data_IF_688396605499
#
_entry.id   IF_688396605499
#
_cell.length_a   1.000
_cell.length_b   1.000
_cell.length_c   1.000
_cell.angle_alpha   90.00
_cell.angle_beta   90.00
_cell.angle_gamma   90.00
#
_symmetry.space_group_name_H-M   'P 1'
#
loop_
_entity.id
_entity.type
_entity.pdbx_description
1 polymer ?
#
# COMPACT_ATOMS: atom_id res chain seq x y z
N UNK A 1 -15.12 10.34 -1.91
CA UNK A 1 -14.15 10.67 -0.86
C UNK A 1 -12.67 10.35 -1.25
N UNK A 2 -12.14 11.66 -1.15
CA UNK A 2 -9.97 11.45 -2.38
C UNK A 2 -9.38 11.00 -0.93
N UNK A 3 -8.24 10.65 -1.70
CA UNK A 3 -7.11 10.55 -0.82
C UNK A 3 -6.64 11.78 0.08
N UNK A 4 -6.61 11.57 1.26
CA UNK A 4 -5.86 12.41 2.28
C UNK A 4 -4.85 12.34 3.31
N UNK A 5 -4.30 12.74 4.02
CA UNK A 5 -3.28 12.87 5.13
C UNK A 5 -4.06 12.14 6.22
N UNK A 6 -3.10 11.30 7.04
CA UNK A 6 -4.61 11.22 8.40
C UNK A 6 -4.75 12.31 9.33
N UNK A 7 -6.02 12.15 9.69
CA UNK A 7 -6.92 12.96 10.38
C UNK A 7 -7.78 13.86 9.08
N UNK A 8 -7.50 13.90 7.91
CA UNK A 8 -8.22 14.65 7.07
C UNK A 8 -7.63 15.49 6.63
N UNK A 9 -6.34 15.88 6.76
CA UNK A 9 -5.73 17.12 6.13
C UNK A 9 -5.16 16.88 4.48
N UNK A 10 -5.00 18.11 4.17
CA UNK A 10 -4.68 17.68 2.56
C UNK A 10 -3.31 17.42 2.67
N UNK A 11 -2.56 16.82 1.50
CA UNK A 11 -1.41 16.46 1.07
C UNK A 11 -0.38 18.14 1.23
N UNK A 12 0.71 18.02 1.32
CA UNK A 12 1.26 19.16 1.92
C UNK A 12 2.23 19.93 0.24
N UNK A 13 2.04 21.02 0.31
CA UNK A 13 2.52 21.27 -1.72
C UNK A 13 2.80 22.70 -1.48
N UNK A 14 4.09 22.41 -2.02
CA UNK A 14 5.05 23.96 -1.74
C UNK A 14 4.56 24.71 -3.06
N UNK A 15 3.34 24.99 -3.44
CA UNK A 15 2.70 26.27 -4.11
C UNK A 15 1.74 25.30 -5.61
N UNK A 16 1.25 24.03 -5.52
CA UNK A 16 0.58 23.92 -6.42
C UNK A 16 -0.37 22.64 -5.73
N UNK A 17 -1.34 22.86 -6.96
CA UNK A 17 -2.91 22.16 -6.17
C UNK A 17 -2.93 20.86 -6.44
N UNK A 18 -2.89 19.90 -5.80
CA UNK A 18 -3.19 18.45 -5.81
C UNK A 18 -4.26 17.76 -5.57
N UNK A 19 -5.08 18.95 -5.59
CA UNK A 19 -6.40 18.51 -5.79
C UNK A 19 -6.88 18.33 -6.98
N UNK A 20 -6.44 18.38 -7.97
CA UNK A 20 -6.31 17.78 -8.93
C UNK A 20 -6.26 16.53 -9.12
N UNK A 21 -4.98 15.84 -8.36
CA UNK A 21 -4.38 14.36 -8.79
C UNK A 21 -5.44 13.53 -8.04
N UNK A 22 -5.94 13.94 -6.87
CA UNK A 22 -6.78 13.25 -5.47
C UNK A 22 -8.16 13.39 -6.39
N UNK A 23 -8.01 14.53 -6.93
CA UNK A 23 -9.79 14.16 -7.66
C UNK A 23 -9.97 13.34 -8.66
N UNK A 24 -8.52 12.74 -9.42
CA UNK A 24 -8.20 12.01 -10.74
C UNK A 24 -8.46 10.63 -10.17
N UNK A 25 -7.46 10.56 -8.98
CA UNK A 25 -7.57 9.23 -7.95
C UNK A 25 -9.00 9.15 -7.44
N UNK A 26 -9.82 9.86 -6.66
CA UNK A 26 -10.70 9.79 -6.00
C UNK A 26 -11.85 9.32 -7.56
N UNK A 27 -11.95 9.99 -8.44
CA UNK A 27 -12.74 9.10 -9.28
C UNK A 27 -12.09 7.73 -10.30
N UNK A 28 -11.01 7.78 -10.04
CA UNK A 28 -10.66 6.19 -10.78
C UNK A 28 -10.96 5.19 -9.96
N UNK A 29 -10.94 5.80 -8.86
CA UNK A 29 -11.50 4.61 -7.66
C UNK A 29 -13.12 3.86 -7.67
N UNK A 30 -13.81 4.88 -8.50
CA UNK A 30 -14.91 3.94 -8.87
C UNK A 30 -14.72 3.31 -10.27
N UNK A 31 -14.18 2.89 -10.81
CA UNK A 31 -14.28 1.53 -11.92
C UNK A 31 -14.27 0.93 -11.52
N UNK A 32 -14.27 0.20 -12.83
CA UNK A 32 -14.19 -1.82 -12.42
C UNK A 32 -12.98 -1.98 -12.19
N UNK A 33 -11.80 -1.57 -13.14
CA UNK A 33 -10.39 -1.66 -12.75
C UNK A 33 -9.71 -0.65 -12.27
N UNK A 34 -9.50 -0.07 -10.96
CA UNK A 34 -8.96 0.99 -11.00
C UNK A 34 -7.77 1.14 -10.99
N UNK A 35 -6.52 0.03 -10.80
CA UNK A 35 -5.23 0.10 -10.44
C UNK A 35 -4.56 0.75 -11.78
N UNK A 36 -4.95 0.29 -13.28
CA UNK A 36 -4.39 0.80 -13.92
C UNK A 36 -4.44 2.73 -14.41
N UNK A 37 -5.47 3.01 -14.23
CA UNK A 37 -5.58 4.05 -14.30
C UNK A 37 -5.21 5.28 -13.31
N UNK A 38 -5.33 4.70 -11.98
CA UNK A 38 -4.11 4.90 -10.68
C UNK A 38 -2.40 5.20 -10.77
N UNK A 39 -1.89 3.95 -11.41
CA UNK A 39 -0.59 3.99 -12.13
C UNK A 39 -0.69 5.25 -13.04
N UNK A 40 -1.18 5.44 -13.57
CA UNK A 40 -1.32 6.46 -15.28
C UNK A 40 -1.22 7.70 -14.32
N UNK A 41 -2.28 8.08 -13.60
CA UNK A 41 -2.31 9.60 -12.88
C UNK A 41 -0.89 9.25 -12.19
N UNK A 42 -0.14 8.23 -11.24
CA UNK A 42 0.76 8.08 -10.74
C UNK A 42 2.24 8.56 -11.70
N UNK A 43 2.14 7.84 -12.65
CA UNK A 43 3.13 8.13 -13.30
C UNK A 43 3.60 9.59 -14.33
N UNK A 44 1.43 10.77 -14.20
CA UNK A 44 1.57 11.44 -15.06
C UNK A 44 2.22 12.79 -14.74
N UNK A 45 1.77 13.97 -15.05
CA UNK A 45 2.05 15.38 -15.10
C UNK A 45 0.80 15.52 -14.13
N UNK A 46 0.05 15.25 -13.76
CA UNK A 46 -1.15 15.54 -12.54
C UNK A 46 -0.40 15.48 -11.29
N UNK A 47 0.81 14.42 -10.82
CA UNK A 47 1.52 14.67 -9.48
C UNK A 47 2.97 14.85 -9.54
N UNK A 48 3.26 16.22 -10.29
CA UNK A 48 4.23 17.33 -10.42
C UNK A 48 4.23 17.91 -9.45
N UNK A 49 4.70 18.21 -8.36
CA UNK A 49 5.13 18.95 -7.79
C UNK A 49 4.28 18.36 -6.21
N UNK A 50 3.80 17.15 -5.82
CA UNK A 50 3.05 16.39 -5.08
C UNK A 50 4.76 16.07 -4.27
N UNK A 51 4.26 16.69 -2.44
CA UNK A 51 5.75 16.04 -1.93
C UNK A 51 5.20 14.64 -1.93
N UNK A 52 6.29 13.90 -2.21
CA UNK A 52 6.27 12.42 -2.03
C UNK A 52 7.25 11.89 -0.66
N UNK A 53 6.86 11.34 0.01
CA UNK A 53 7.16 10.59 1.01
C UNK A 53 8.20 9.42 0.91
N UNK A 54 8.81 9.41 2.32
CA UNK A 54 10.08 8.70 2.40
C UNK A 54 9.09 7.27 3.42
N UNK A 55 8.36 6.29 2.69
CA UNK A 55 8.01 5.22 2.94
C UNK A 55 8.83 4.34 3.80
N UNK A 56 9.05 3.93 4.67
CA UNK A 56 9.38 2.40 5.38
C UNK A 56 8.29 1.73 6.25
N UNK A 57 8.54 0.79 7.04
CA UNK A 57 7.21 -0.28 7.44
C UNK A 57 7.94 -1.45 8.25
N UNK A 58 6.89 -2.01 8.33
CA UNK A 58 7.21 -3.49 8.76
C UNK A 58 6.04 -4.47 8.20
N UNK A 59 6.47 -5.62 8.15
CA UNK A 59 5.28 -6.73 8.03
C UNK A 59 5.46 -7.83 9.04
N UNK A 60 4.53 -8.43 9.31
CA UNK A 60 4.18 -9.49 10.03
C UNK A 60 3.21 -10.46 9.57
N UNK A 61 3.24 -12.05 9.88
CA UNK A 61 2.73 -13.20 10.41
C UNK A 61 1.89 -12.78 11.49
N UNK A 62 0.42 -13.24 11.38
CA UNK A 62 -0.65 -13.16 12.56
C UNK A 62 -1.13 -14.01 12.59
N UNK A 63 -1.19 -15.52 13.57
CA UNK A 63 -1.82 -16.55 13.13
C UNK A 63 -2.62 -16.38 14.50
N UNK A 64 -3.41 -17.93 14.92
CA UNK A 64 -4.20 -17.97 16.34
C UNK A 64 -3.42 -18.32 17.04
N UNK A 65 -1.90 -18.90 16.57
CA UNK A 65 -1.17 -19.19 18.09
C UNK A 65 0.11 -17.60 18.56
N UNK A 66 -0.52 -16.96 17.82
CA UNK A 66 0.05 -15.54 17.83
C UNK A 66 1.08 -14.63 17.01
N UNK A 67 1.90 -13.82 16.80
CA UNK A 67 2.91 -12.90 15.87
C UNK A 67 3.84 -13.56 15.35
N UNK A 68 4.04 -13.99 14.21
CA UNK A 68 5.27 -14.64 13.53
C UNK A 68 6.31 -13.65 13.76
N UNK A 69 7.64 -13.88 13.31
CA UNK A 69 8.98 -12.80 13.35
C UNK A 69 8.20 -11.24 12.53
N UNK A 70 9.10 -10.35 12.63
CA UNK A 70 8.65 -8.85 12.01
C UNK A 70 9.66 -8.92 11.06
N UNK A 71 9.51 -8.53 9.84
CA UNK A 71 10.13 -8.40 9.00
C UNK A 71 10.12 -6.73 8.49
N UNK A 72 10.82 -6.12 8.96
CA UNK A 72 11.71 -4.30 8.52
C UNK A 72 11.71 -4.48 7.25
N UNK A 73 11.11 -3.21 6.57
CA UNK A 73 11.62 -2.68 5.67
C UNK A 73 12.30 -1.49 5.20
N UNK A 74 13.29 -1.57 4.77
CA UNK A 74 14.37 -0.09 4.26
C UNK A 74 13.36 0.73 3.83
N UNK A 75 14.02 2.31 4.28
CA UNK A 75 13.20 3.39 4.03
C UNK A 75 13.23 3.68 2.53
N UNK A 76 12.49 4.20 1.55
CA UNK A 76 12.37 4.47 0.01
C UNK A 76 11.65 5.71 -0.48
N UNK A 77 12.52 6.51 -0.63
CA UNK A 77 12.50 8.08 -0.56
C UNK A 77 12.15 8.41 -1.83
N UNK A 78 11.14 9.88 -1.54
CA UNK A 78 10.87 10.22 -2.76
C UNK A 78 9.97 9.64 -3.58
N UNK A 79 9.22 8.69 -2.79
CA UNK A 79 8.46 7.75 -3.68
C UNK A 79 6.62 7.26 -3.49
N UNK A 80 5.87 7.61 -4.84
CA UNK A 80 4.34 7.50 -4.54
C UNK A 80 4.08 5.64 -4.62
N UNK A 81 5.13 5.18 -4.87
CA UNK A 81 5.21 3.81 -5.56
C UNK A 81 6.34 3.03 -4.89
N UNK A 82 6.53 3.09 -3.37
CA UNK A 82 7.81 1.93 -2.97
C UNK A 82 8.19 0.78 -3.19
N UNK A 83 9.02 0.19 -3.90
CA UNK A 83 9.06 -1.29 -3.88
C UNK A 83 10.49 -1.41 -2.93
N UNK A 84 9.98 -2.25 -1.99
CA UNK A 84 11.27 -2.81 -0.35
C UNK A 84 12.06 -3.88 -1.07
N UNK A 85 13.50 -4.01 -0.86
CA UNK A 85 14.35 -4.86 -1.45
C UNK A 85 15.23 -5.76 -0.24
N UNK A 86 15.06 -6.92 0.08
CA UNK A 86 14.27 -7.72 -0.05
C UNK A 86 13.10 -7.40 0.05
N UNK A 87 12.20 -8.49 -0.95
CA UNK A 87 10.99 -8.24 -1.40
C UNK A 87 10.12 -9.29 0.29
N UNK A 88 9.25 -8.92 1.23
CA UNK A 88 9.10 -9.44 2.30
C UNK A 88 8.51 -11.02 2.01
N UNK A 89 8.61 -12.18 2.28
CA UNK A 89 8.15 -13.38 2.17
C UNK A 89 7.69 -13.74 3.21
N UNK A 90 6.39 -14.58 2.99
CA UNK A 90 5.62 -15.52 4.27
C UNK A 90 4.73 -16.52 3.82
N UNK A 91 4.94 -17.48 4.60
CA UNK A 91 3.99 -19.08 4.64
C UNK A 91 2.99 -18.31 4.78
N UNK A 92 1.68 -18.85 4.23
CA UNK A 92 0.30 -18.39 5.19
C UNK A 92 -0.28 -19.92 4.52
N UNK A 93 -1.17 -20.50 5.50
CA UNK A 93 -2.17 -21.50 5.56
C UNK A 93 -3.06 -20.73 5.01
N UNK A 94 -3.92 -21.27 3.41
CA UNK A 94 -5.20 -20.85 2.96
C UNK A 94 -6.36 -21.47 3.62
N UNK A 95 -6.09 -22.35 4.57
CA UNK A 95 -7.32 -22.86 5.31
C UNK A 95 -7.97 -21.95 6.55
N UNK A 96 -6.73 -21.59 7.01
CA UNK A 96 -6.63 -20.51 8.23
C UNK A 96 -7.45 -19.03 8.26
N UNK A 97 -7.26 -18.32 9.27
CA UNK A 97 -7.09 -16.93 9.39
C UNK A 97 -5.71 -16.60 9.33
N UNK A 98 -4.61 -17.24 9.36
CA UNK A 98 -3.59 -16.20 8.55
C UNK A 98 -3.54 -15.51 7.78
N UNK A 99 -3.10 -14.28 8.38
CA UNK A 99 -3.12 -12.76 7.88
C UNK A 99 -1.55 -12.42 7.94
N UNK A 100 -0.88 -11.90 7.05
CA UNK A 100 0.25 -11.02 6.50
C UNK A 100 -0.71 -9.28 7.03
N UNK A 101 0.10 -9.07 8.28
CA UNK A 101 -0.23 -7.48 9.07
C UNK A 101 0.81 -6.68 8.35
N UNK A 102 0.86 -5.15 7.84
CA UNK A 102 1.85 -4.68 7.62
C UNK A 102 1.49 -3.25 8.11
N UNK A 103 2.42 -2.34 8.42
CA UNK A 103 2.57 -1.19 8.85
C UNK A 103 3.21 -0.55 8.22
N UNK A 104 2.79 0.54 7.58
CA UNK A 104 3.62 1.65 6.82
C UNK A 104 3.62 3.54 6.86
N UNK A 105 4.47 3.60 7.16
CA UNK A 105 5.07 4.92 8.23
C UNK A 105 5.94 5.71 6.62
N UNK A 106 5.84 7.40 7.09
CA UNK A 106 6.29 8.49 6.78
C UNK A 106 7.68 8.72 7.25
N UNK A 107 8.84 8.64 6.73
CA UNK A 107 10.12 9.29 7.69
C UNK A 107 10.22 10.83 7.55
N UNK A 108 9.80 11.42 8.54
CA UNK A 108 10.43 12.68 9.30
C UNK A 108 11.17 12.71 10.43
N UNK A 109 12.07 13.73 10.14
CA UNK A 109 13.22 14.10 10.88
C UNK A 109 12.57 14.44 12.66
N UNK A 110 11.11 14.80 13.09
CA UNK A 110 11.25 14.11 14.48
C UNK A 110 10.27 13.49 14.69
N UNK A 111 9.19 13.26 13.71
CA UNK A 111 8.07 12.24 13.96
C UNK A 111 7.74 11.47 12.95
N UNK A 112 8.04 10.13 12.54
CA UNK A 112 7.27 9.51 11.73
C UNK A 112 5.74 9.08 11.57
N UNK A 113 5.06 9.85 10.58
CA UNK A 113 3.96 9.87 10.06
C UNK A 113 3.37 8.37 9.83
N UNK A 114 2.11 8.26 10.15
CA UNK A 114 1.39 6.72 9.72
C UNK A 114 1.10 7.17 8.45
N UNK A 115 1.06 5.88 7.61
CA UNK A 115 0.82 6.04 6.07
C UNK A 115 -0.30 5.07 5.94
N UNK A 116 -0.16 4.00 6.42
CA UNK A 116 -1.29 3.10 6.52
C UNK A 116 -1.02 1.42 7.01
N UNK A 117 -2.35 0.89 7.74
CA UNK A 117 -1.73 -0.11 8.29
C UNK A 117 -2.67 -1.00 7.67
N UNK A 118 -2.84 -2.39 7.02
CA UNK A 118 -3.33 -3.27 6.14
C UNK A 118 -3.00 -4.68 6.34
N UNK A 119 -4.15 -5.75 6.15
CA UNK A 119 -3.99 -7.11 6.42
C UNK A 119 -3.83 -7.67 4.76
N UNK A 120 -3.33 -8.49 4.66
CA UNK A 120 -3.40 -9.84 3.36
C UNK A 120 -3.61 -10.91 4.08
N UNK A 121 -4.55 -11.41 3.60
CA UNK A 121 -5.28 -12.73 4.06
C UNK A 121 -5.26 -13.94 3.01
N UNK A 122 -6.14 -14.73 3.33
CA UNK A 122 -6.24 -16.04 2.47
C UNK A 122 -6.93 -15.78 0.92
N UNK A 123 -7.92 -14.82 1.10
CA UNK A 123 -8.63 -14.66 -0.08
C UNK A 123 -7.48 -13.81 -0.89
N UNK A 124 -7.17 -12.70 -0.84
CA UNK A 124 -5.97 -12.12 -1.54
C UNK A 124 -5.01 -13.38 -2.08
N UNK A 125 -4.57 -14.16 -1.03
CA UNK A 125 -3.29 -15.05 -1.33
C UNK A 125 -4.30 -16.23 -2.74
N UNK A 126 -5.41 -16.68 -2.80
CA UNK A 126 -5.87 -17.43 -3.55
C UNK A 126 -6.12 -16.44 -4.91
N UNK A 127 -6.64 -15.41 -4.59
CA UNK A 127 -6.10 -14.69 -6.19
C UNK A 127 -5.05 -14.83 -6.87
N UNK A 128 -3.78 -14.34 -5.66
CA UNK A 128 -2.54 -14.39 -6.71
C UNK A 128 -2.04 -15.48 -6.94
N UNK A 129 -2.17 -16.81 -6.32
CA UNK A 129 -1.65 -17.95 -6.50
C UNK A 129 -2.47 -18.55 -7.94
N UNK A 130 -4.10 -18.39 -7.90
CA UNK A 130 -4.74 -18.63 -9.17
C UNK A 130 -3.89 -17.31 -10.33
N UNK A 131 -3.35 -16.36 -10.76
CA UNK A 131 -3.33 -15.54 -11.21
C UNK A 131 -1.99 -16.39 -11.67
N UNK A 132 -1.60 -16.37 -10.74
CA UNK A 132 0.30 -16.63 -11.15
C UNK A 132 1.18 -15.88 -11.85
N UNK A 133 0.51 -14.91 -11.27
CA UNK A 133 1.74 -13.44 -11.65
C UNK A 133 1.33 -12.49 -10.17
N UNK A 134 2.16 -11.05 -10.22
CA UNK A 134 1.63 -9.86 -9.69
C UNK A 134 0.37 -9.97 -9.60
N UNK A 135 -0.44 -9.04 -8.60
CA UNK A 135 -1.81 -8.63 -8.99
C UNK A 135 -1.60 -7.77 -8.03
N UNK A 136 -2.50 -6.83 -8.10
CA UNK A 136 -2.85 -5.11 -7.23
C UNK A 136 -4.01 -5.83 -6.47
N UNK A 137 -3.50 -5.79 -5.33
CA UNK A 137 -4.67 -5.93 -4.26
C UNK A 137 -5.13 -4.32 -3.86
N UNK A 138 -6.40 -3.95 -3.32
CA UNK A 138 -7.09 -3.07 -2.93
C UNK A 138 -6.81 -2.86 -1.46
N UNK A 139 -6.28 -2.21 -0.77
CA UNK A 139 -6.03 -1.83 0.62
C UNK A 139 -6.76 -0.41 0.78
N UNK A 140 -7.27 0.44 0.11
CA UNK A 140 -8.07 1.38 0.52
C UNK A 140 -8.24 1.96 1.56
N UNK A 141 -9.17 0.64 1.55
CA UNK A 141 -10.41 1.09 2.93
C UNK A 141 -9.54 0.97 4.26
N UNK A 142 -8.23 0.12 4.27
CA UNK A 142 -8.12 -0.14 5.45
C UNK A 142 -6.88 1.09 6.02
N UNK A 143 -6.66 1.75 5.15
CA UNK A 143 -5.28 2.74 5.23
C UNK A 143 -5.86 4.24 5.55
N UNK A 144 -7.17 4.87 5.22
CA UNK A 144 -7.65 6.02 5.09
C UNK A 144 -7.09 6.72 3.78
N UNK A 145 -7.12 5.47 2.90
CA UNK A 145 -6.69 5.84 1.18
C UNK A 145 -5.90 6.74 0.92
N UNK A 146 -4.75 6.27 1.67
CA UNK A 146 -3.53 6.85 1.50
C UNK A 146 -2.83 5.43 0.91
N UNK A 147 -2.79 4.33 1.40
CA UNK A 147 -2.17 3.10 0.80
C UNK A 147 -3.23 2.79 -0.34
N UNK A 148 -3.73 2.44 -1.46
CA UNK A 148 -4.37 2.53 -2.90
C UNK A 148 -4.42 1.00 -3.20
N UNK A 149 -3.37 0.56 -3.28
CA UNK A 149 -3.01 -0.98 -3.73
C UNK A 149 -1.66 -1.73 -3.39
N UNK A 150 -1.66 -3.19 -2.83
CA UNK A 150 -0.48 -3.54 -3.08
C UNK A 150 -0.13 -4.40 -3.89
N UNK A 151 0.97 -4.91 -4.51
CA UNK A 151 1.10 -5.69 -5.15
C UNK A 151 1.87 -6.96 -4.66
N UNK A 152 1.12 -7.96 -4.62
CA UNK A 152 1.27 -9.37 -4.31
C UNK A 152 1.66 -10.03 -4.98
N UNK A 153 2.28 -11.69 -5.42
CA UNK A 153 2.05 -12.69 -6.08
C UNK A 153 2.32 -14.05 -4.75
N UNK A 154 1.68 -15.14 -5.00
CA UNK A 154 1.67 -16.54 -3.99
C UNK A 154 2.31 -17.26 -5.32
N UNK A 155 2.93 -18.44 -4.65
CA UNK A 155 3.16 -19.97 -5.49
C UNK A 155 3.12 -20.66 -4.28
N UNK A 156 2.68 -21.84 -4.76
CA UNK A 156 2.59 -23.55 -3.50
C UNK A 156 3.75 -23.70 -3.04
N UNK A 157 3.98 -23.62 -2.01
CA UNK A 157 5.35 -24.75 -1.13
C UNK A 157 4.60 -25.98 -1.54
N UNK A 158 6.27 -26.75 -1.54
CA UNK A 158 5.98 -28.14 -1.61
C UNK A 158 5.99 -29.32 -0.66
#
# INVERSE_FOLDING_TARGET
MSPAKTGGGGWDIGGRDASQAMGAIGDALRLPDPFPQIMAILSGPLVNGVERPEIFGNARLVTWQGDGSIISFSAQRDTLTPQFAPQPRFQIDLSGSTRIEVHLLDEDLEFHDPVGHFQIGANEARVALRANRIVPVRVAEQTSRQVLFVNISAFAVP
#
